data_IF_665994459079
#
_entry.id   IF_665994459079
#
_cell.length_a   1.000
_cell.length_b   1.000
_cell.length_c   1.000
_cell.angle_alpha   90.00
_cell.angle_beta   90.00
_cell.angle_gamma   90.00
#
_symmetry.space_group_name_H-M   'P 1'
#
loop_
_entity.id
_entity.type
_entity.pdbx_description
1 polymer ?
#
# COMPACT_ATOMS: atom_id res chain seq x y z
N UNK A 1 -17.48 4.64 -25.18
CA UNK A 1 -16.48 3.39 -24.89
C UNK A 1 -15.60 3.22 -23.76
N UNK A 2 -15.66 1.83 -23.05
CA UNK A 2 -15.43 2.17 -21.56
C UNK A 2 -13.82 1.54 -22.01
N UNK A 3 -12.60 2.46 -21.89
CA UNK A 3 -11.40 1.37 -21.72
C UNK A 3 -11.07 1.01 -20.77
N UNK A 4 -10.72 -0.32 -21.38
CA UNK A 4 -10.21 -1.61 -20.69
C UNK A 4 -8.70 -1.80 -20.65
N UNK A 5 -8.22 -2.03 -19.34
CA UNK A 5 -6.63 -1.73 -18.91
C UNK A 5 -6.06 -3.44 -18.75
N UNK A 6 -5.26 -3.37 -18.87
CA UNK A 6 -4.76 -5.06 -18.60
C UNK A 6 -3.52 -4.86 -17.92
N UNK A 7 -3.09 -6.37 -17.36
CA UNK A 7 -1.31 -6.48 -16.76
C UNK A 7 -1.39 -5.66 -15.73
N UNK A 8 -0.21 -4.42 -15.22
CA UNK A 8 0.09 -3.85 -14.49
C UNK A 8 -0.90 -2.52 -14.50
N UNK A 9 -1.40 -2.52 -14.90
CA UNK A 9 -2.70 -1.39 -15.47
C UNK A 9 -3.92 -1.91 -15.13
N UNK A 10 -4.11 -2.86 -15.05
CA UNK A 10 -6.01 -3.84 -14.31
C UNK A 10 -6.09 -3.04 -13.30
N UNK A 11 -5.57 -2.48 -11.90
CA UNK A 11 -6.47 -2.12 -11.08
C UNK A 11 -7.31 -1.14 -11.24
N UNK A 12 -6.65 -0.05 -12.43
CA UNK A 12 -7.59 0.88 -12.69
C UNK A 12 -9.05 0.44 -13.50
N UNK A 13 -9.42 -0.52 -13.86
CA UNK A 13 -10.55 -1.07 -14.33
C UNK A 13 -11.29 -1.42 -12.73
N UNK A 14 -10.90 -1.59 -12.40
CA UNK A 14 -11.48 -1.42 -10.11
C UNK A 14 -12.10 -0.72 -9.82
N UNK A 15 -11.16 0.35 -10.27
CA UNK A 15 -11.18 1.90 -9.99
C UNK A 15 -12.55 2.53 -10.40
N UNK A 16 -12.22 2.58 -12.02
CA UNK A 16 -13.33 3.08 -12.95
C UNK A 16 -14.92 2.19 -12.61
N UNK A 17 -15.02 0.93 -11.96
CA UNK A 17 -15.87 0.43 -11.99
C UNK A 17 -16.36 0.55 -10.38
N UNK A 18 -15.93 0.62 -9.69
CA UNK A 18 -16.34 0.77 -8.09
C UNK A 18 -16.22 1.86 -7.60
N UNK A 19 -15.17 3.13 -8.08
CA UNK A 19 -15.05 3.98 -7.11
C UNK A 19 -14.74 5.31 -7.76
N UNK A 20 -14.57 5.49 -9.59
CA UNK A 20 -14.50 6.70 -10.38
C UNK A 20 -12.97 6.64 -10.95
N UNK A 21 -13.03 7.34 -11.93
CA UNK A 21 -11.65 7.13 -12.47
C UNK A 21 -10.87 8.56 -11.61
N UNK A 22 -11.52 9.29 -10.63
CA UNK A 22 -11.17 10.40 -10.13
C UNK A 22 -9.50 9.88 -9.30
N UNK A 23 -10.19 8.87 -8.90
CA UNK A 23 -9.03 7.93 -7.36
C UNK A 23 -7.56 7.98 -8.60
N UNK A 24 -7.82 7.58 -9.68
CA UNK A 24 -6.43 7.39 -10.71
C UNK A 24 -5.58 8.70 -10.82
N UNK A 25 -6.32 9.95 -11.09
CA UNK A 25 -5.46 11.12 -11.26
C UNK A 25 -5.10 11.37 -9.91
N UNK A 26 -5.71 11.28 -8.95
CA UNK A 26 -5.03 11.39 -7.25
C UNK A 26 -3.87 10.40 -6.66
N UNK A 27 -3.74 9.20 -7.55
CA UNK A 27 -2.52 8.17 -7.54
C UNK A 27 -1.61 9.21 -8.05
N UNK A 28 -1.56 8.98 -9.40
CA UNK A 28 -0.39 9.92 -9.96
C UNK A 28 0.23 11.13 -9.57
N UNK A 29 -0.69 12.50 -8.72
CA UNK A 29 -0.57 13.35 -8.64
C UNK A 29 0.35 13.51 -6.93
N UNK A 30 -0.31 12.24 -6.34
CA UNK A 30 0.53 12.13 -4.82
C UNK A 30 1.37 10.83 -4.61
N UNK A 31 1.08 10.17 -5.78
CA UNK A 31 2.10 9.10 -5.19
C UNK A 31 3.70 8.80 -5.54
N UNK A 32 3.93 8.52 -4.64
CA UNK A 32 5.98 7.86 -4.89
C UNK A 32 5.86 6.70 -4.78
N UNK A 33 6.48 5.71 -5.65
CA UNK A 33 6.83 4.58 -5.68
C UNK A 33 8.12 4.41 -5.82
N UNK A 34 8.18 3.41 -4.43
CA UNK A 34 9.94 3.06 -4.76
C UNK A 34 10.14 1.50 -4.12
N UNK A 35 11.39 1.45 -3.59
CA UNK A 35 11.40 -0.25 -3.15
C UNK A 35 12.10 0.30 -1.52
N UNK A 36 11.79 -1.15 -0.87
CA UNK A 36 12.39 -1.11 0.48
C UNK A 36 13.66 -2.34 0.54
N UNK A 37 14.41 -2.63 1.26
CA UNK A 37 14.82 -3.61 1.35
C UNK A 37 13.98 -4.64 2.41
N UNK A 38 13.98 -5.72 2.61
CA UNK A 38 13.34 -6.71 3.87
C UNK A 38 13.57 -8.29 3.22
N UNK A 39 13.40 -9.19 4.19
CA UNK A 39 14.01 -10.26 4.58
C UNK A 39 13.78 -11.35 3.27
N UNK A 40 12.99 -11.24 2.34
CA UNK A 40 13.32 -12.17 1.02
C UNK A 40 13.96 -11.21 -0.18
N UNK A 41 14.33 -9.52 0.55
CA UNK A 41 14.59 -8.97 -0.84
C UNK A 41 13.72 -7.65 -0.95
N UNK A 42 13.89 -7.13 -1.97
CA UNK A 42 13.12 -5.73 -1.89
C UNK A 42 11.90 -5.81 -1.82
N UNK A 43 10.99 -5.26 -1.49
CA UNK A 43 9.29 -5.01 -2.05
C UNK A 43 8.76 -3.62 -2.41
N UNK A 44 7.60 -3.57 -3.27
CA UNK A 44 7.32 -2.80 -3.54
C UNK A 44 6.85 -1.33 -2.37
N UNK A 45 6.70 0.11 -2.01
CA UNK A 45 5.54 0.60 -1.33
C UNK A 45 5.89 1.95 -1.92
N UNK A 46 4.65 2.03 -2.08
CA UNK A 46 3.90 3.75 -2.36
C UNK A 46 3.80 4.66 -0.89
N UNK A 47 4.40 5.69 -1.18
CA UNK A 47 4.68 7.00 -0.06
C UNK A 47 3.58 8.18 -0.61
N UNK A 48 2.68 8.52 0.14
CA UNK A 48 1.84 10.08 -0.30
C UNK A 48 2.60 10.69 1.17
N UNK A 49 3.04 11.86 0.47
CA UNK A 49 3.09 12.85 1.87
C UNK A 49 2.10 14.01 1.84
N UNK A 50 1.61 13.95 3.07
CA UNK A 50 0.73 15.31 3.13
C UNK A 50 2.11 16.53 3.19
N UNK A 51 1.03 17.85 3.28
CA UNK A 51 2.47 18.98 2.87
C UNK A 51 3.32 19.01 3.75
N UNK A 52 3.23 18.19 5.38
CA UNK A 52 4.32 18.65 6.05
C UNK A 52 4.72 17.76 6.43
N UNK A 53 5.98 17.14 6.65
CA UNK A 53 7.24 15.74 7.24
C UNK A 53 6.61 15.77 8.74
N UNK A 54 5.97 16.69 9.70
CA UNK A 54 5.75 16.15 10.49
C UNK A 54 4.35 15.62 11.31
N UNK A 55 3.88 15.47 9.80
CA UNK A 55 2.07 14.87 10.33
C UNK A 55 2.29 13.60 10.66
N UNK A 56 1.17 13.31 11.28
CA UNK A 56 1.24 11.64 11.58
C UNK A 56 1.01 10.58 10.09
N UNK A 57 2.01 10.08 10.37
CA UNK A 57 2.26 8.61 9.07
C UNK A 57 1.28 7.48 9.57
N UNK A 58 0.44 7.25 9.07
CA UNK A 58 0.12 5.83 8.84
C UNK A 58 0.63 5.08 8.39
N UNK A 59 1.14 3.58 8.49
CA UNK A 59 1.33 2.33 7.76
C UNK A 59 0.34 2.01 7.53
N UNK A 60 -0.20 1.75 5.91
CA UNK A 60 -1.13 1.21 5.99
C UNK A 60 -1.25 0.09 5.05
N UNK A 61 -1.15 -1.16 5.85
CA UNK A 61 -1.12 -2.42 4.76
C UNK A 61 -2.37 -3.46 4.63
N UNK A 62 -2.45 -3.73 3.13
CA UNK A 62 -3.31 -4.58 2.46
C UNK A 62 -3.60 -6.14 2.88
N UNK A 63 -4.53 -6.88 2.92
CA UNK A 63 -5.09 -7.98 3.28
C UNK A 63 -4.58 -9.27 1.94
N UNK A 64 -5.02 -10.32 2.56
CA UNK A 64 -4.53 -11.52 1.36
C UNK A 64 -5.54 -11.23 0.39
N UNK A 65 -4.51 -10.86 -1.11
CA UNK A 65 -5.22 -11.14 -2.38
C UNK A 65 -5.35 -9.32 -2.93
N UNK A 66 -4.49 -8.82 -1.82
CA UNK A 66 -4.95 -7.24 -2.18
C UNK A 66 -3.57 -6.77 -2.53
N UNK A 67 -3.18 -5.44 -2.54
CA UNK A 67 -1.65 -4.97 -3.09
C UNK A 67 -2.24 -2.94 -2.72
N UNK A 68 -1.63 -2.43 -2.28
CA UNK A 68 -1.22 -1.13 -2.21
C UNK A 68 -2.55 0.03 -2.69
N UNK A 69 -2.74 -0.23 -3.98
CA UNK A 69 -3.49 0.76 -4.90
C UNK A 69 -5.06 0.11 -5.24
N UNK A 70 -5.21 -0.71 -4.13
CA UNK A 70 -7.01 -1.39 -3.69
C UNK A 70 -7.34 -0.54 -2.69
N UNK A 71 -6.27 -0.34 -1.88
CA UNK A 71 -6.39 1.00 -0.67
C UNK A 71 -6.64 2.05 -1.15
N UNK A 72 -6.55 2.99 -2.25
CA UNK A 72 -6.81 4.01 -2.44
C UNK A 72 -7.57 4.49 -2.33
N UNK A 73 -9.25 4.09 -2.16
CA UNK A 73 -10.55 4.44 -1.92
C UNK A 73 -10.32 5.46 -0.03
N UNK A 74 -9.56 4.32 0.35
CA UNK A 74 -9.09 5.07 1.74
C UNK A 74 -7.92 5.77 2.08
N UNK A 75 -6.68 5.45 1.34
CA UNK A 75 -5.54 6.43 1.56
C UNK A 75 -6.09 7.80 0.77
N UNK A 76 -6.83 7.98 -0.08
CA UNK A 76 -7.46 9.80 -0.39
C UNK A 76 -7.97 10.50 0.79
N UNK A 77 -8.93 9.53 1.42
CA UNK A 77 -9.18 10.38 2.52
C UNK A 77 -8.53 10.76 3.69
N UNK A 78 -7.57 9.59 4.00
CA UNK A 78 -6.63 9.99 4.90
C UNK A 78 -5.79 10.86 4.61
N UNK A 79 -5.48 11.07 3.25
CA UNK A 79 -4.11 12.11 2.94
C UNK A 79 -4.86 13.61 2.91
N UNK A 80 -5.85 13.77 2.78
CA UNK A 80 -6.78 15.15 2.85
C UNK A 80 -6.89 15.11 4.05
N UNK A 81 -7.07 14.46 5.22
CA UNK A 81 -6.93 14.61 6.71
C UNK A 81 -5.33 15.11 6.87
N UNK A 82 -4.54 15.31 6.25
CA UNK A 82 -3.39 15.45 6.34
C UNK A 82 -2.47 14.74 7.42
N UNK A 83 -2.82 13.28 7.17
CA UNK A 83 -1.67 11.93 7.23
C UNK A 83 -0.53 11.69 6.19
N UNK A 84 0.69 11.48 6.55
CA UNK A 84 1.22 10.58 5.49
C UNK A 84 0.87 9.17 5.41
N UNK A 85 0.87 8.44 4.29
CA UNK A 85 0.63 7.36 3.92
C UNK A 85 2.10 6.42 3.53
N UNK A 86 2.07 5.21 3.96
CA UNK A 86 3.39 4.54 3.70
C UNK A 86 2.51 3.23 3.46
N UNK A 87 2.57 2.50 1.79
CA UNK A 87 1.59 1.44 1.81
C UNK A 87 2.25 0.20 0.77
N UNK A 88 2.70 -0.46 1.72
CA UNK A 88 3.86 -1.43 1.44
C UNK A 88 2.45 -2.29 -0.20
N UNK A 89 3.40 -3.54 -1.02
CA UNK A 89 2.63 -4.61 -1.22
C UNK A 89 3.52 -5.59 -0.37
N UNK A 90 2.88 -6.32 0.23
CA UNK A 90 2.90 -7.45 1.03
C UNK A 90 3.68 -8.54 -0.26
N UNK A 91 4.93 -9.32 0.23
CA UNK A 91 5.03 -10.34 0.15
C UNK A 91 4.30 -11.37 -0.62
N UNK A 92 4.46 -11.72 -2.16
CA UNK A 92 3.76 -12.76 -3.18
C UNK A 92 2.66 -12.03 -3.48
N UNK A 93 2.29 -10.18 -3.30
CA UNK A 93 1.23 -9.05 -3.95
C UNK A 93 1.84 -7.94 -4.15
N UNK A 94 1.00 -7.83 -5.45
CA UNK A 94 0.99 -6.55 -5.99
C UNK A 94 1.97 -6.26 -7.01
N UNK A 95 3.02 -5.31 -7.10
CA UNK A 95 4.32 -5.13 -7.73
C UNK A 95 5.61 -5.64 -7.12
N UNK A 96 5.91 -6.34 -6.61
CA UNK A 96 6.48 -6.99 -6.18
C UNK A 96 7.26 -7.43 -7.41
N UNK A 97 8.77 -8.41 -7.66
CA UNK A 97 9.06 -9.47 -8.57
C UNK A 97 8.93 -10.84 -8.46
N UNK A 98 8.88 -11.21 -6.70
CA UNK A 98 9.12 -12.43 -6.53
C UNK A 98 7.70 -13.11 -7.02
N UNK A 99 7.93 -13.94 -6.84
CA UNK A 99 6.46 -15.01 -7.71
C UNK A 99 5.16 -14.76 -6.77
N UNK A 100 4.09 -14.29 -7.35
CA UNK A 100 3.03 -13.87 -7.18
C UNK A 100 2.22 -15.38 -6.25
N UNK A 101 1.59 -15.14 -5.14
CA UNK A 101 0.85 -16.17 -4.40
C UNK A 101 2.03 -16.72 -3.73
N UNK A 102 3.35 -16.65 -2.98
CA UNK A 102 4.30 -17.47 -2.67
C UNK A 102 4.61 -16.84 -1.70
N UNK A 103 4.08 -16.72 -0.31
CA UNK A 103 4.84 -15.91 0.93
C UNK A 103 4.50 -17.19 1.87
N UNK A 104 5.15 -16.51 2.72
CA UNK A 104 4.91 -17.06 4.40
C UNK A 104 4.07 -16.18 5.25
N UNK A 105 3.63 -16.13 6.54
CA UNK A 105 3.12 -15.43 7.27
C UNK A 105 4.51 -14.52 8.10
N UNK A 106 5.28 -15.01 8.19
CA UNK A 106 6.66 -14.47 9.26
C UNK A 106 7.11 -13.63 8.16
N UNK A 107 7.31 -14.03 6.67
CA UNK A 107 7.59 -13.01 5.95
C UNK A 107 6.72 -11.47 5.80
N UNK A 108 5.23 -11.66 5.81
CA UNK A 108 4.76 -10.31 5.71
C UNK A 108 4.57 -9.78 6.93
N UNK A 109 5.03 -10.25 8.30
CA UNK A 109 5.65 -9.20 9.15
C UNK A 109 6.49 -9.11 9.54
N UNK A 110 7.39 -9.18 9.00
CA UNK A 110 9.29 -8.38 8.30
C UNK A 110 8.85 -7.62 7.62
N UNK A 111 8.53 -7.78 6.24
CA UNK A 111 8.17 -7.11 5.32
C UNK A 111 7.33 -5.44 6.39
N UNK A 112 5.96 -5.92 7.03
CA UNK A 112 5.37 -4.46 7.56
C UNK A 112 6.06 -3.85 8.65
N UNK A 113 7.11 -4.82 9.57
CA UNK A 113 7.79 -4.44 10.60
C UNK A 113 9.38 -3.25 9.84
N UNK A 114 9.86 -3.84 8.34
CA UNK A 114 10.10 -2.69 7.66
C UNK A 114 9.86 -2.13 7.48
N UNK A 115 9.02 -1.99 7.03
CA UNK A 115 8.09 -0.67 6.61
C UNK A 115 7.46 0.43 7.37
N UNK A 116 7.55 -0.39 8.47
CA UNK A 116 7.34 0.32 9.42
C UNK A 116 9.06 1.81 10.19
N UNK A 117 9.62 0.26 10.17
CA UNK A 117 11.20 1.23 10.24
C UNK A 117 11.38 2.20 9.25
N UNK A 118 10.97 1.78 8.02
CA UNK A 118 11.08 2.61 7.06
C UNK A 118 10.76 3.99 7.23
N UNK A 119 9.24 4.20 7.44
CA UNK A 119 8.33 5.00 7.72
C UNK A 119 8.61 6.00 8.93
N UNK A 120 9.37 5.69 10.11
CA UNK A 120 10.18 5.70 11.14
C UNK A 120 11.27 6.87 10.64
N UNK A 121 11.87 6.28 9.25
CA UNK A 121 12.86 7.25 9.34
C UNK A 121 12.86 8.18 8.65
N UNK A 122 11.58 8.09 7.42
CA UNK A 122 11.14 9.00 6.56
C UNK A 122 10.31 10.38 7.34
N UNK A 123 9.77 10.27 7.96
CA UNK A 123 8.94 11.02 8.68
C UNK A 123 9.31 11.11 10.03
N UNK A 124 8.56 12.35 10.47
CA UNK A 124 9.28 12.88 12.24
C UNK A 124 7.86 12.85 13.02
N UNK A 125 6.81 12.64 12.46
CA UNK A 125 5.11 12.19 13.03
C UNK A 125 5.50 11.36 13.81
N UNK A 126 4.27 11.01 14.37
CA UNK A 126 3.79 10.16 14.86
C UNK A 126 3.41 8.90 13.87
N UNK A 127 3.79 7.56 13.70
CA UNK A 127 3.64 6.36 13.23
C UNK A 127 2.56 5.59 13.44
N UNK A 128 1.67 5.32 13.14
CA UNK A 128 0.30 4.36 13.19
C UNK A 128 0.41 3.46 12.59
N UNK A 129 0.20 2.09 12.71
CA UNK A 129 0.16 0.64 11.93
C UNK A 129 -1.72 0.29 11.70
N UNK A 130 -2.28 0.65 10.26
CA UNK A 130 -3.29 0.13 10.44
C UNK A 130 -3.64 -1.00 9.27
N UNK A 131 -4.36 -1.78 8.84
CA UNK A 131 -4.69 -2.90 8.09
C UNK A 131 -5.89 -3.11 7.21
N UNK A 132 -6.24 -3.46 5.83
CA UNK A 132 -7.65 -3.56 5.64
C UNK A 132 -7.82 -4.96 5.60
N UNK A 133 -8.41 -5.59 6.36
CA UNK A 133 -8.49 -7.51 6.51
C UNK A 133 -7.64 -8.40 6.58
N UNK A 134 -8.20 -9.08 7.40
CA UNK A 134 -7.57 -10.67 7.61
C UNK A 134 -8.96 -11.58 7.90
N UNK A 135 -9.32 -12.47 7.50
CA UNK A 135 -10.27 -13.71 7.87
C UNK A 135 -9.35 -14.13 9.08
N UNK A 136 -9.61 -13.96 10.07
CA UNK A 136 -8.70 -14.72 11.16
C UNK A 136 -9.11 -16.23 11.04
N UNK A 137 -8.01 -16.97 10.37
CA UNK A 137 -8.24 -18.55 10.67
C UNK A 137 -7.92 -18.48 12.35
N UNK A 138 -8.96 -19.00 12.86
CA UNK A 138 -8.70 -19.52 14.15
C UNK A 138 -7.97 -20.81 14.10
N UNK A 139 -6.89 -21.01 14.63
CA UNK A 139 -6.44 -22.49 14.51
C UNK A 139 -7.46 -23.05 15.50
N UNK A 140 -7.50 -24.23 15.22
CA UNK A 140 -8.08 -25.09 16.19
C UNK A 140 -7.54 -25.53 17.38
#
# INVERSE_FOLDING_TARGET
MQIEYHNDEFWKNYMTRWFGADLIDKWYKHVEVTTIDSVKGPISVEIYRAAEPSKPTLVFSHGIAGYSRLLLPFIMPILEKCYNVVSPDLEGFGYNTRRKGDFCWDEHLENLRDTVAYARKLFKGKVFLGGGSKHNKKHP
#
